data_IF_671860490047
#
_entry.id   IF_671860490047
#
_cell.length_a   1.000
_cell.length_b   1.000
_cell.length_c   1.000
_cell.angle_alpha   90.00
_cell.angle_beta   90.00
_cell.angle_gamma   90.00
#
_symmetry.space_group_name_H-M   'P 1'
#
loop_
_entity.id
_entity.type
_entity.pdbx_description
1 polymer ?
#
# COMPACT_ATOMS: atom_id res chain seq x y z
N UNK A 1 -21.94 21.39 18.99
CA UNK A 1 -20.26 20.40 19.36
C UNK A 1 -19.22 20.73 18.42
N UNK A 2 -18.63 21.33 17.47
CA UNK A 2 -18.66 21.85 15.98
C UNK A 2 -17.10 21.00 16.33
N UNK A 3 -16.04 21.86 17.35
CA UNK A 3 -15.06 21.36 17.25
C UNK A 3 -13.74 20.17 17.34
N UNK A 4 -14.43 19.92 18.76
CA UNK A 4 -14.09 18.28 19.17
C UNK A 4 -13.98 16.84 17.86
N UNK A 5 -15.13 17.23 17.55
CA UNK A 5 -15.31 16.15 16.38
C UNK A 5 -14.48 16.33 14.85
N UNK A 6 -14.63 17.31 14.66
CA UNK A 6 -13.20 18.11 13.89
C UNK A 6 -11.97 18.17 14.05
N UNK A 7 -11.82 18.01 15.43
CA UNK A 7 -9.85 17.86 15.59
C UNK A 7 -10.15 16.42 15.72
N UNK A 8 -11.17 15.35 16.19
CA UNK A 8 -10.62 14.16 15.89
C UNK A 8 -10.24 13.74 14.63
N UNK A 9 -11.58 14.02 13.94
CA UNK A 9 -11.68 13.71 12.33
C UNK A 9 -9.97 14.24 11.75
N UNK A 10 -9.52 15.38 11.94
CA UNK A 10 -8.22 15.65 11.11
C UNK A 10 -7.18 14.71 11.90
N UNK A 11 -7.25 14.39 13.25
CA UNK A 11 -6.28 13.31 14.00
C UNK A 11 -6.22 11.81 13.33
N UNK A 12 -7.60 11.16 13.39
CA UNK A 12 -8.04 10.16 12.45
C UNK A 12 -7.27 10.85 11.08
N UNK A 13 -7.42 11.68 10.44
CA UNK A 13 -6.82 11.54 8.62
C UNK A 13 -5.30 11.71 8.78
N UNK A 14 -4.32 12.44 9.68
CA UNK A 14 -2.93 12.13 10.13
C UNK A 14 -2.69 11.17 10.72
N UNK A 15 -3.19 10.28 11.44
CA UNK A 15 -3.21 8.61 10.99
C UNK A 15 -2.40 8.21 10.37
N UNK A 16 -4.04 8.26 9.24
CA UNK A 16 -4.12 7.22 8.03
C UNK A 16 -2.82 7.65 6.98
N UNK A 17 -2.21 9.19 7.45
CA UNK A 17 -1.32 9.70 6.04
C UNK A 17 0.09 9.26 7.16
N UNK A 18 0.13 8.86 8.18
CA UNK A 18 1.60 8.00 8.41
C UNK A 18 1.56 6.63 8.39
N UNK A 19 0.53 6.08 8.43
CA UNK A 19 0.03 4.66 7.89
C UNK A 19 0.68 4.65 6.49
N UNK A 20 0.14 5.43 5.57
CA UNK A 20 0.25 5.76 4.28
C UNK A 20 2.27 5.88 3.95
N UNK A 21 2.51 6.84 4.80
CA UNK A 21 4.58 6.87 4.88
C UNK A 21 4.91 5.54 5.40
N UNK A 22 4.32 4.65 6.16
CA UNK A 22 5.14 4.02 6.59
C UNK A 22 4.71 2.90 5.24
N UNK A 23 3.55 2.96 4.51
CA UNK A 23 3.71 1.78 3.81
C UNK A 23 4.47 1.88 2.44
N UNK A 24 4.55 3.51 2.00
CA UNK A 24 5.59 3.73 1.14
C UNK A 24 7.16 3.22 1.59
N UNK A 25 7.89 3.49 2.66
CA UNK A 25 8.80 2.72 3.08
C UNK A 25 9.08 1.62 3.04
N UNK A 26 7.56 0.49 3.25
CA UNK A 26 7.69 -0.79 3.54
C UNK A 26 7.44 -1.47 2.14
N UNK A 27 6.71 -0.64 1.27
CA UNK A 27 6.75 -1.32 -0.35
C UNK A 27 8.22 -0.65 -0.93
N UNK A 28 9.33 0.17 -0.40
CA UNK A 28 10.48 0.61 -0.95
C UNK A 28 11.49 -0.26 -0.17
N UNK A 29 11.64 -1.07 0.62
CA UNK A 29 12.19 -1.97 1.61
C UNK A 29 11.78 -3.22 1.31
N UNK A 30 11.06 -3.54 0.17
CA UNK A 30 10.32 -4.91 0.15
C UNK A 30 10.12 -5.98 1.41
N UNK A 31 9.67 -5.30 2.26
CA UNK A 31 9.14 -6.10 3.21
C UNK A 31 8.03 -6.27 3.63
N UNK A 32 7.50 -7.57 2.85
CA UNK A 32 5.84 -7.97 3.02
C UNK A 32 4.92 -8.42 4.04
N UNK A 33 5.49 -8.63 4.77
CA UNK A 33 4.91 -8.82 6.25
C UNK A 33 4.70 -7.68 7.18
N UNK A 34 5.89 -6.48 6.93
CA UNK A 34 5.45 -5.14 7.47
C UNK A 34 4.23 -4.79 6.71
N UNK A 35 4.43 -4.73 5.55
CA UNK A 35 3.22 -4.28 4.61
C UNK A 35 1.62 -4.89 5.08
N UNK A 36 1.68 -6.03 5.30
CA UNK A 36 0.50 -6.45 5.62
C UNK A 36 -0.19 -6.53 7.18
N UNK A 37 0.84 -6.23 7.69
CA UNK A 37 0.73 -5.14 9.14
C UNK A 37 0.05 -4.02 8.79
N UNK A 38 0.72 -3.34 7.82
CA UNK A 38 0.31 -2.01 7.71
C UNK A 38 -1.22 -1.96 7.35
N UNK A 39 -1.26 -2.44 6.64
CA UNK A 39 -2.92 -3.01 6.02
C UNK A 39 -3.69 -3.02 6.56
N UNK A 40 -3.44 -3.86 7.54
CA UNK A 40 -4.62 -4.14 8.82
C UNK A 40 -4.97 -2.98 9.53
N UNK A 41 -3.40 -2.25 10.28
CA UNK A 41 -3.68 -0.98 10.53
C UNK A 41 -4.47 -0.05 10.27
N UNK A 42 -4.25 -0.17 8.47
CA UNK A 42 -5.07 1.00 7.37
C UNK A 42 -6.90 0.77 7.55
N UNK A 43 -6.88 -0.42 7.64
CA UNK A 43 -8.16 -0.48 7.91
C UNK A 43 -8.76 -0.57 8.94
N UNK A 44 -8.49 -0.27 10.23
CA UNK A 44 -8.95 -0.54 11.42
C UNK A 44 -8.77 1.17 11.05
N UNK A 45 -7.73 2.23 11.00
CA UNK A 45 -7.38 3.66 10.83
C UNK A 45 -8.62 4.20 9.73
N UNK A 46 -9.01 3.54 8.93
CA UNK A 46 -9.94 3.96 7.90
C UNK A 46 -11.50 4.42 8.60
N UNK A 47 -11.79 3.23 9.08
CA UNK A 47 -13.45 2.99 9.73
C UNK A 47 -13.45 3.86 10.76
N UNK A 48 -12.07 3.78 11.48
CA UNK A 48 -11.88 5.12 12.40
C UNK A 48 -12.38 6.90 11.98
N UNK A 49 -11.71 6.50 10.91
CA UNK A 49 -11.94 8.37 10.06
C UNK A 49 -13.31 8.32 9.48
N UNK A 50 -14.12 7.04 9.17
CA UNK A 50 -15.02 7.52 8.78
C UNK A 50 -16.39 7.73 10.06
N UNK A 51 -15.77 6.77 10.78
CA UNK A 51 -16.79 6.78 12.21
C UNK A 51 -16.52 8.40 12.09
N UNK A 52 -15.11 9.08 12.52
CA UNK A 52 -14.77 10.59 12.88
C UNK A 52 -15.86 11.43 11.65
N UNK A 53 -15.73 11.27 10.66
CA UNK A 53 -16.64 11.88 9.54
C UNK A 53 -17.93 11.91 9.58
N UNK A 54 -18.50 10.93 9.75
CA UNK A 54 -19.97 10.80 9.97
C UNK A 54 -20.53 11.26 11.77
N UNK A 55 -19.46 11.85 12.61
CA UNK A 55 -20.06 12.17 13.62
C UNK A 55 -19.81 14.08 13.30
N UNK A 56 -19.56 14.30 12.09
CA UNK A 56 -19.47 15.88 11.37
C UNK A 56 -20.97 16.18 11.03
N UNK A 57 -21.60 17.38 11.27
CA UNK A 57 -22.80 18.06 10.85
C UNK A 57 -22.34 18.35 9.56
N UNK A 58 -21.28 18.74 9.25
CA UNK A 58 -20.86 19.61 7.71
C UNK A 58 -20.24 18.78 6.91
N UNK A 59 -19.95 18.54 5.87
CA UNK A 59 -19.23 17.81 4.39
C UNK A 59 -17.45 18.58 5.01
N UNK A 60 -16.68 17.79 5.54
CA UNK A 60 -15.70 18.22 5.63
C UNK A 60 -14.61 18.48 4.64
N UNK A 61 -15.05 18.70 3.59
CA UNK A 61 -14.48 19.67 2.37
C UNK A 61 -14.82 20.81 2.54
N UNK A 62 -15.66 21.17 2.84
CA UNK A 62 -16.30 22.49 3.19
C UNK A 62 -15.32 23.08 3.90
N UNK A 63 -14.37 22.56 4.88
CA UNK A 63 -13.12 23.08 5.26
C UNK A 63 -11.98 22.88 4.26
N UNK A 64 -11.20 23.68 3.85
CA UNK A 64 -10.14 23.75 3.57
C UNK A 64 -8.75 23.24 3.61
N UNK A 65 -8.39 23.08 5.40
CA UNK A 65 -7.54 22.26 5.56
C UNK A 65 -7.72 20.52 5.58
N UNK A 66 -9.67 20.40 5.42
CA UNK A 66 -9.83 18.67 5.78
C UNK A 66 -9.91 18.28 4.27
N UNK A 67 -10.10 19.16 3.19
CA UNK A 67 -9.97 19.22 1.86
C UNK A 67 -8.58 19.11 1.50
N UNK A 68 -7.56 19.85 1.36
CA UNK A 68 -6.38 19.76 0.56
C UNK A 68 -5.99 18.38 1.32
N UNK A 69 -5.93 17.98 2.98
CA UNK A 69 -5.68 16.72 3.20
C UNK A 69 -6.03 15.63 2.83
N UNK A 70 -7.43 15.56 2.55
CA UNK A 70 -7.92 14.56 1.99
C UNK A 70 -7.86 14.47 0.53
N UNK A 71 -7.69 15.20 -0.16
CA UNK A 71 -7.13 15.17 -1.44
C UNK A 71 -5.17 14.46 -1.95
N UNK A 72 -4.52 15.33 -0.35
CA UNK A 72 -3.32 14.32 -0.65
C UNK A 72 -3.31 12.83 0.08
N UNK A 73 -3.98 12.76 0.80
CA UNK A 73 -4.33 11.10 1.64
C UNK A 73 -4.67 10.25 0.33
N UNK A 74 -5.75 10.93 -0.43
CA UNK A 74 -5.41 9.82 -1.55
C UNK A 74 -4.85 9.73 -2.91
N UNK A 75 -3.90 11.13 -2.97
CA UNK A 75 -3.39 10.79 -3.73
C UNK A 75 -1.98 9.88 -3.48
N UNK A 76 -1.48 9.95 -1.87
CA UNK A 76 -0.59 8.90 -1.61
C UNK A 76 -0.63 7.47 -1.31
N UNK A 77 -2.37 7.05 -1.19
CA UNK A 77 -2.92 5.87 -1.27
C UNK A 77 -2.98 5.54 -2.28
N UNK A 78 -3.10 6.14 -3.65
CA UNK A 78 -2.77 5.76 -5.47
C UNK A 78 -1.52 5.53 -5.89
N UNK A 79 -0.67 6.06 -5.40
CA UNK A 79 1.04 5.98 -5.47
C UNK A 79 1.28 4.64 -4.91
N UNK A 80 1.24 4.57 -3.50
CA UNK A 80 1.38 3.59 -2.89
C UNK A 80 0.78 1.87 -3.82
N UNK A 81 -1.18 1.88 -3.81
CA UNK A 81 -1.09 0.86 -4.60
C UNK A 81 -0.17 0.47 -5.54
N UNK A 82 -0.35 1.33 -7.01
CA UNK A 82 0.44 1.51 -7.83
C UNK A 82 1.94 1.04 -7.50
N UNK A 83 2.79 1.05 -6.55
CA UNK A 83 4.24 0.83 -6.24
C UNK A 83 3.84 -0.35 -5.93
N UNK A 84 3.35 -0.92 -4.91
CA UNK A 84 2.50 -2.61 -4.50
C UNK A 84 2.65 -3.31 -5.20
N UNK A 85 1.64 -2.69 -6.25
CA UNK A 85 1.53 -3.65 -7.63
C UNK A 85 2.81 -3.82 -8.83
N UNK A 86 3.61 -2.84 -8.29
CA UNK A 86 4.97 -3.13 -9.25
C UNK A 86 5.99 -4.09 -8.53
N UNK A 87 5.36 -3.88 -7.60
CA UNK A 87 6.14 -4.82 -6.47
C UNK A 87 5.79 -6.05 -6.60
N UNK A 88 4.53 -6.58 -5.99
CA UNK A 88 4.03 -8.01 -6.10
C UNK A 88 4.35 -8.29 -7.67
N UNK A 89 4.07 -7.68 -8.94
CA UNK A 89 4.52 -7.76 -10.55
C UNK A 89 5.96 -8.53 -10.90
N UNK A 90 6.57 -7.93 -10.01
CA UNK A 90 8.36 -8.21 -9.64
C UNK A 90 8.61 -9.66 -9.21
N UNK A 91 7.88 -9.63 -7.86
CA UNK A 91 7.89 -10.68 -7.18
C UNK A 91 7.28 -12.18 -7.78
N UNK A 92 6.53 -12.05 -8.79
CA UNK A 92 5.59 -13.45 -9.23
C UNK A 92 6.49 -13.33 -10.49
N UNK A 93 7.35 -12.30 -11.01
CA UNK A 93 8.04 -12.69 -12.67
C UNK A 93 9.18 -13.20 -11.78
N UNK A 94 9.70 -13.18 -10.94
CA UNK A 94 11.12 -13.77 -10.30
C UNK A 94 10.89 -15.13 -9.99
N UNK A 95 10.20 -15.20 -9.15
CA UNK A 95 9.28 -16.96 -9.03
C UNK A 95 8.76 -17.59 -10.42
N UNK A 96 8.43 -17.09 -11.03
CA UNK A 96 8.17 -17.42 -12.71
C UNK A 96 9.74 -17.93 -13.27
N UNK A 97 10.48 -16.87 -12.84
CA UNK A 97 11.90 -17.69 -13.72
C UNK A 97 12.86 -18.09 -13.29
N UNK A 98 12.68 -18.73 -11.67
CA UNK A 98 13.47 -19.62 -10.47
C UNK A 98 12.74 -20.79 -10.98
N UNK A 99 11.61 -21.47 -11.66
CA UNK A 99 11.19 -22.65 -12.01
C UNK A 99 11.81 -23.47 -12.36
N UNK A 100 12.32 -24.52 -11.63
CA UNK A 100 13.25 -25.76 -11.66
C UNK A 100 13.22 -26.86 -13.21
N UNK A 101 11.34 -26.44 -13.35
CA UNK A 101 11.32 -27.17 -14.80
C UNK A 101 11.92 -26.64 -16.01
N UNK A 102 11.89 -25.29 -16.11
CA UNK A 102 12.83 -24.49 -16.97
C UNK A 102 14.27 -24.87 -16.96
N UNK A 103 15.27 -24.78 -16.01
CA UNK A 103 16.40 -24.91 -15.80
C UNK A 103 16.75 -26.61 -16.31
N UNK A 104 15.83 -27.72 -16.24
CA UNK A 104 16.18 -28.83 -16.95
C UNK A 104 16.35 -29.17 -18.12
N UNK A 105 15.46 -28.42 -19.20
CA UNK A 105 15.37 -28.12 -20.68
C UNK A 105 16.60 -28.00 -21.59
N UNK A 106 16.99 -26.61 -20.69
CA UNK A 106 18.75 -26.21 -21.03
C UNK A 106 19.99 -26.90 -20.96
N UNK A 107 19.97 -27.88 -19.73
CA UNK A 107 20.89 -29.21 -19.55
C UNK A 107 21.02 -29.41 -20.86
N UNK A 108 19.89 -30.18 -21.05
CA UNK A 108 19.79 -31.62 -21.54
C UNK A 108 20.03 -31.03 -23.05
N UNK A 109 20.07 -29.81 -23.51
CA UNK A 109 20.54 -29.25 -24.75
C UNK A 109 21.90 -29.46 -25.11
N UNK A 110 22.54 -29.00 -23.81
CA UNK A 110 24.17 -28.83 -23.81
C UNK A 110 24.76 -30.63 -24.08
N UNK A 111 24.12 -31.62 -23.50
CA UNK A 111 24.90 -32.98 -23.40
C UNK A 111 25.16 -33.42 -24.77
N UNK A 112 24.07 -33.51 -25.55
CA UNK A 112 23.84 -33.50 -26.67
C UNK A 112 24.73 -33.62 -28.14
N UNK A 113 25.50 -32.01 -27.35
CA UNK A 113 26.31 -31.88 -29.00
C UNK A 113 28.23 -32.11 -28.17
N UNK A 114 28.21 -32.63 -26.87
CA UNK A 114 29.93 -32.84 -26.66
C UNK A 114 29.80 -34.57 -25.93
N UNK A 115 28.92 -35.38 -27.07
CA UNK A 115 29.09 -36.55 -27.55
C UNK A 115 29.82 -36.80 -29.00
N UNK A 116 30.88 -36.04 -29.33
CA UNK A 116 31.32 -36.66 -30.63
C UNK A 116 32.92 -36.74 -30.43
#
# INVERSE_FOLDING_TARGET
MSEKHFAYFIEALETLENLLHAETQAIAAHELDTIDEIMQQKDISLETLLAAKDSLEKDPRNNQLANEKLDYVMNLQSRNAISFKKLKDRVEAKNKADDPSRKSSENKARSTYLEN
#
